data_IF_345391319383
#
_entry.id   IF_345391319383
#
_cell.length_a   1.000
_cell.length_b   1.000
_cell.length_c   1.000
_cell.angle_alpha   90.00
_cell.angle_beta   90.00
_cell.angle_gamma   90.00
#
_symmetry.space_group_name_H-M   'P 1'
#
loop_
_entity.id
_entity.type
_entity.pdbx_description
1 polymer ?
#
# COMPACT_ATOMS: atom_id res chain seq x y z
N UNK A 1 -55.54 -16.49 -53.29
CA UNK A 1 -54.84 -17.53 -52.90
C UNK A 1 -53.71 -16.56 -52.42
N UNK A 2 -53.27 -16.48 -50.83
CA UNK A 2 -51.60 -17.10 -50.61
C UNK A 2 -50.58 -15.85 -50.85
N UNK A 3 -49.96 -15.40 -50.10
CA UNK A 3 -50.00 -15.36 -48.66
C UNK A 3 -48.74 -14.36 -48.30
N UNK A 4 -48.60 -13.95 -47.08
CA UNK A 4 -47.86 -14.03 -46.08
C UNK A 4 -46.58 -14.13 -46.28
N UNK A 5 -45.69 -13.50 -45.40
CA UNK A 5 -45.39 -12.70 -44.42
C UNK A 5 -44.58 -11.60 -43.92
N UNK A 6 -44.97 -10.20 -44.55
CA UNK A 6 -43.99 -9.02 -44.04
C UNK A 6 -43.97 -9.46 -42.14
N UNK A 7 -43.05 -10.01 -41.75
CA UNK A 7 -42.83 -10.31 -40.34
C UNK A 7 -41.36 -10.31 -39.93
N UNK A 8 -41.15 -9.10 -40.71
CA UNK A 8 -39.79 -9.19 -40.10
C UNK A 8 -39.67 -8.88 -38.33
N UNK A 9 -38.81 -10.23 -38.19
CA UNK A 9 -38.44 -10.21 -36.87
C UNK A 9 -37.53 -9.67 -36.69
N UNK A 10 -37.61 -8.31 -36.49
CA UNK A 10 -36.46 -7.39 -35.70
C UNK A 10 -36.81 -7.02 -34.10
N UNK A 11 -36.90 -8.08 -33.28
CA UNK A 11 -37.10 -8.13 -32.24
C UNK A 11 -36.25 -9.54 -31.99
N UNK A 12 -34.80 -9.57 -31.24
CA UNK A 12 -34.91 -8.96 -29.83
C UNK A 12 -33.72 -9.11 -28.92
N UNK A 13 -32.41 -8.69 -30.62
CA UNK A 13 -31.01 -8.65 -30.20
C UNK A 13 -30.38 -7.73 -29.09
N UNK A 14 -31.39 -6.89 -28.80
CA UNK A 14 -30.65 -5.47 -28.09
C UNK A 14 -31.43 -5.37 -26.39
N UNK A 15 -32.32 -6.37 -25.94
CA UNK A 15 -32.84 -6.86 -25.04
C UNK A 15 -31.53 -8.28 -24.31
N UNK A 16 -31.28 -9.27 -25.25
CA UNK A 16 -30.38 -10.04 -24.97
C UNK A 16 -28.70 -9.38 -24.78
N UNK A 17 -28.55 -8.63 -25.55
CA UNK A 17 -26.89 -7.81 -25.08
C UNK A 17 -26.79 -6.91 -23.79
N UNK A 18 -28.27 -6.37 -23.36
CA UNK A 18 -28.72 -5.39 -21.64
C UNK A 18 -28.50 -6.78 -20.98
N UNK A 19 -28.99 -7.70 -20.95
CA UNK A 19 -29.57 -8.53 -20.03
C UNK A 19 -28.12 -9.53 -19.81
N UNK A 20 -27.07 -10.04 -20.92
CA UNK A 20 -25.74 -10.17 -20.44
C UNK A 20 -25.03 -9.15 -19.90
N UNK A 21 -25.26 -8.06 -19.85
CA UNK A 21 -24.27 -6.89 -19.29
C UNK A 21 -24.12 -7.12 -18.10
N UNK A 22 -25.75 -6.93 -17.63
CA UNK A 22 -26.09 -6.59 -16.18
C UNK A 22 -25.78 -8.22 -15.25
N UNK A 23 -25.57 -9.47 -15.94
CA UNK A 23 -24.65 -10.77 -15.79
C UNK A 23 -23.08 -9.94 -15.39
N UNK A 24 -22.92 -9.67 -16.41
CA UNK A 24 -21.44 -9.80 -16.39
C UNK A 24 -20.51 -8.37 -15.48
N UNK A 25 -21.79 -7.72 -15.68
CA UNK A 25 -21.44 -6.29 -14.56
C UNK A 25 -20.45 -6.37 -13.34
N UNK A 26 -21.62 -7.38 -12.39
CA UNK A 26 -20.91 -7.48 -10.97
C UNK A 26 -20.09 -8.45 -10.92
N UNK A 27 -19.69 -9.32 -11.93
CA UNK A 27 -18.36 -10.09 -11.92
C UNK A 27 -17.06 -8.68 -11.96
N UNK A 28 -17.29 -8.16 -13.28
CA UNK A 28 -16.28 -7.16 -13.60
C UNK A 28 -16.11 -6.06 -12.29
N UNK A 29 -17.00 -5.28 -11.67
CA UNK A 29 -16.94 -4.89 -10.22
C UNK A 29 -16.19 -5.71 -9.36
N UNK A 30 -16.50 -7.12 -9.10
CA UNK A 30 -15.58 -7.60 -8.09
C UNK A 30 -13.96 -7.70 -8.74
N UNK A 31 -14.06 -8.33 -9.91
CA UNK A 31 -12.67 -8.16 -10.43
C UNK A 31 -11.81 -6.58 -10.32
N UNK A 32 -12.37 -5.92 -10.71
CA UNK A 32 -11.84 -4.30 -10.59
C UNK A 32 -11.70 -4.35 -9.05
N UNK A 33 -12.13 -4.37 -8.09
CA UNK A 33 -12.13 -4.53 -6.62
C UNK A 33 -10.87 -5.07 -6.37
N UNK A 34 -11.22 -6.09 -6.41
CA UNK A 34 -9.70 -7.21 -6.40
C UNK A 34 -8.48 -6.57 -6.79
N UNK A 35 -8.50 -6.01 -8.19
CA UNK A 35 -6.80 -5.37 -8.44
C UNK A 35 -6.67 -3.81 -7.52
N UNK A 36 -7.71 -3.31 -6.94
CA UNK A 36 -7.74 -1.70 -6.43
C UNK A 36 -7.44 -2.73 -5.47
N UNK A 37 -7.70 -3.54 -4.82
CA UNK A 37 -7.51 -4.46 -3.19
C UNK A 37 -5.95 -4.34 -3.34
N UNK A 38 -5.47 -5.29 -4.58
CA UNK A 38 -3.66 -5.83 -4.41
C UNK A 38 -2.95 -4.83 -4.77
N UNK A 39 -3.51 -3.82 -5.51
CA UNK A 39 -2.50 -2.66 -5.75
C UNK A 39 -2.25 -1.49 -4.54
N UNK A 40 -3.41 -1.11 -3.53
CA UNK A 40 -3.18 -0.50 -2.43
C UNK A 40 -2.19 -1.49 -1.07
N UNK A 41 -2.11 -2.75 -1.60
CA UNK A 41 -1.92 -3.51 -0.98
C UNK A 41 -0.07 -3.31 -0.90
N UNK A 42 0.04 -3.18 -2.61
CA UNK A 42 1.62 -3.12 -2.75
C UNK A 42 2.03 -1.54 -2.72
N UNK A 43 1.35 -0.72 -3.07
CA UNK A 43 1.87 0.74 -2.22
C UNK A 43 2.12 0.90 -0.96
N UNK A 44 1.22 0.36 0.05
CA UNK A 44 1.42 0.59 1.59
C UNK A 44 2.58 0.21 1.69
N UNK A 45 3.50 -1.08 1.43
CA UNK A 45 4.11 -1.68 1.25
C UNK A 45 5.54 -0.92 1.07
N UNK A 46 5.46 -0.26 -0.11
CA UNK A 46 6.78 0.05 -0.88
C UNK A 46 7.10 1.65 0.16
N UNK A 47 5.67 2.10 0.36
CA UNK A 47 5.51 3.20 1.33
C UNK A 47 6.12 3.24 2.75
N UNK A 48 5.84 1.52 3.36
CA UNK A 48 6.42 1.74 4.60
C UNK A 48 7.67 1.36 4.55
N UNK A 49 8.46 0.72 3.52
CA UNK A 49 9.78 0.60 3.16
C UNK A 49 11.08 1.36 2.71
N UNK A 50 10.04 2.22 2.13
CA UNK A 50 10.67 3.35 2.07
C UNK A 50 10.34 4.94 3.01
N UNK A 51 9.74 4.71 4.25
CA UNK A 51 10.22 5.67 5.18
C UNK A 51 11.07 4.88 5.99
N UNK A 52 11.49 3.56 6.31
CA UNK A 52 12.28 2.57 7.10
C UNK A 52 13.53 3.17 6.34
N UNK A 53 13.95 3.13 4.83
CA UNK A 53 15.08 3.53 4.47
C UNK A 53 15.61 4.75 4.62
N UNK A 54 14.16 5.56 4.50
CA UNK A 54 14.60 7.11 5.11
C UNK A 54 15.15 7.70 6.10
N UNK A 55 14.32 6.65 6.74
CA UNK A 55 14.73 6.86 8.17
C UNK A 55 15.82 6.63 8.95
N UNK A 56 16.24 5.44 8.44
CA UNK A 56 17.96 5.19 8.75
C UNK A 56 18.38 5.84 8.19
N UNK A 57 18.67 5.49 6.48
CA UNK A 57 19.64 7.25 6.38
C UNK A 57 19.71 8.41 6.94
N UNK A 58 18.45 8.63 7.72
CA UNK A 58 19.19 10.18 8.45
C UNK A 58 19.09 10.00 10.00
N UNK A 59 18.95 8.72 10.30
CA UNK A 59 19.39 8.51 11.66
C UNK A 59 21.20 7.96 12.11
N UNK A 60 21.83 7.58 11.05
CA UNK A 60 23.14 7.01 10.41
C UNK A 60 23.63 8.30 10.10
N UNK A 61 23.41 9.59 9.56
CA UNK A 61 23.98 10.92 9.67
C UNK A 61 23.60 11.37 10.74
N UNK A 62 23.29 11.40 12.09
CA UNK A 62 22.69 12.03 12.96
C UNK A 62 23.87 12.05 14.21
N UNK A 63 23.89 12.57 15.12
CA UNK A 63 25.07 13.12 16.30
C UNK A 63 23.98 11.31 17.20
N UNK A 64 24.96 10.78 17.89
CA UNK A 64 24.32 9.53 18.70
C UNK A 64 23.43 9.93 19.78
N UNK A 65 23.00 11.28 20.18
CA UNK A 65 22.32 11.71 21.09
C UNK A 65 20.99 11.94 20.73
N UNK A 66 20.89 12.21 19.02
CA UNK A 66 19.60 12.44 18.42
C UNK A 66 19.38 11.68 17.04
N UNK A 67 20.22 10.43 16.81
CA UNK A 67 19.56 8.90 15.87
C UNK A 67 18.12 8.45 16.09
N UNK A 68 17.77 8.46 17.35
CA UNK A 68 16.37 8.07 17.58
C UNK A 68 15.41 8.69 17.31
N UNK A 69 15.64 10.34 17.17
CA UNK A 69 14.69 11.26 17.20
C UNK A 69 15.06 11.83 16.05
N UNK A 70 16.09 12.03 15.51
CA UNK A 70 16.17 12.16 13.57
C UNK A 70 15.57 11.22 12.33
N UNK A 71 15.91 10.18 13.01
CA UNK A 71 15.22 8.84 12.45
C UNK A 71 13.42 8.98 12.55
N UNK A 72 13.11 8.77 13.47
CA UNK A 72 11.87 8.76 13.75
C UNK A 72 11.28 10.03 12.98
N UNK A 73 11.58 11.33 13.01
CA UNK A 73 11.09 12.29 12.56
C UNK A 73 11.26 12.08 10.68
N UNK A 74 12.35 12.01 10.25
CA UNK A 74 12.26 11.60 8.68
C UNK A 74 11.69 10.50 8.45
N UNK A 75 11.56 9.17 8.82
CA UNK A 75 10.48 8.48 8.40
C UNK A 75 8.97 8.86 8.78
N UNK A 76 8.60 9.47 9.83
CA UNK A 76 7.32 10.26 10.17
C UNK A 76 6.89 10.92 8.79
N UNK A 77 7.83 11.75 8.34
CA UNK A 77 7.83 12.84 7.55
C UNK A 77 7.39 12.49 6.50
N UNK A 78 8.16 11.16 6.02
CA UNK A 78 8.28 10.65 4.73
C UNK A 78 6.69 9.65 4.92
N UNK A 79 6.37 9.12 5.58
CA UNK A 79 4.85 8.61 5.66
C UNK A 79 3.75 9.45 5.49
N UNK A 80 3.62 10.83 5.50
CA UNK A 80 2.78 11.75 5.89
C UNK A 80 3.23 12.43 4.63
N UNK A 81 4.18 12.70 3.78
CA UNK A 81 4.07 12.77 2.23
C UNK A 81 3.63 12.01 1.25
N UNK A 82 3.43 10.68 1.75
CA UNK A 82 3.21 9.46 0.37
C UNK A 82 1.58 9.01 0.70
N UNK A 83 1.06 9.96 1.73
CA UNK A 83 -0.60 9.88 1.44
C UNK A 83 -1.50 9.34 2.92
N UNK A 84 -2.59 8.81 2.59
CA UNK A 84 -3.54 7.82 3.98
C UNK A 84 -3.75 6.55 3.59
N UNK A 85 -2.97 5.72 2.63
CA UNK A 85 -3.13 4.13 2.69
C UNK A 85 -2.49 3.80 3.94
N UNK A 86 -1.97 4.33 5.16
CA UNK A 86 -1.29 3.95 5.89
C UNK A 86 -1.72 4.72 7.32
N UNK A 87 -2.27 4.15 7.75
CA UNK A 87 -3.16 4.71 9.38
C UNK A 87 -2.73 3.92 10.89
N UNK A 88 -2.32 4.39 12.04
CA UNK A 88 -2.16 4.15 13.11
C UNK A 88 -0.44 3.52 12.72
N UNK A 89 0.27 4.66 12.25
CA UNK A 89 1.70 3.74 11.79
C UNK A 89 2.64 4.06 13.26
N UNK A 90 3.35 3.13 13.15
CA UNK A 90 4.53 3.02 14.74
C UNK A 90 5.63 3.36 14.06
N UNK A 91 6.45 3.54 14.67
CA UNK A 91 8.04 3.37 13.90
C UNK A 91 9.08 3.46 15.05
N UNK A 92 10.24 2.28 15.13
CA UNK A 92 10.98 2.62 16.08
C UNK A 92 11.69 2.40 15.66
N UNK A 93 13.07 3.19 16.24
CA UNK A 93 14.60 3.34 16.08
C UNK A 93 15.59 2.93 17.04
N UNK A 94 16.21 1.93 16.74
CA UNK A 94 17.10 1.26 17.25
C UNK A 94 18.59 1.08 17.07
N UNK A 95 19.31 1.67 18.36
CA UNK A 95 20.68 1.66 17.74
C UNK A 95 20.91 -0.26 18.09
N UNK A 96 21.77 -0.80 16.72
CA UNK A 96 21.98 -2.17 16.74
C UNK A 96 23.39 -2.48 16.41
N UNK A 97 24.16 -3.52 16.10
CA UNK A 97 25.61 -3.44 16.40
C UNK A 97 25.38 -5.09 15.44
N UNK A 98 25.62 -4.70 14.25
CA UNK A 98 26.06 -5.51 12.89
C UNK A 98 27.59 -6.57 12.58
N UNK A 99 27.83 -7.33 13.32
CA UNK A 99 29.56 -7.57 12.79
C UNK A 99 30.27 -6.97 14.39
N UNK A 100 30.77 -6.09 13.32
CA UNK A 100 31.94 -5.18 14.52
C UNK A 100 31.70 -3.31 14.11
N UNK A 101 30.23 -3.24 13.53
CA UNK A 101 30.07 -1.83 12.80
C UNK A 101 28.48 -1.53 13.62
N UNK A 102 28.82 -0.34 14.16
CA UNK A 102 27.48 0.17 14.93
C UNK A 102 26.62 0.80 13.49
N UNK A 103 25.30 0.55 13.81
CA UNK A 103 24.18 0.51 12.61
C UNK A 103 23.29 1.11 13.62
N UNK A 104 22.44 1.60 12.72
CA UNK A 104 20.31 1.88 13.27
C UNK A 104 19.63 1.25 12.59
N UNK A 105 19.13 0.41 13.22
CA UNK A 105 17.83 -0.37 12.37
C UNK A 105 16.20 0.85 12.65
N UNK A 106 15.79 1.05 11.51
CA UNK A 106 14.50 1.85 11.77
C UNK A 106 13.22 0.66 11.54
N UNK A 107 12.03 0.59 12.54
CA UNK A 107 11.28 -0.44 12.09
C UNK A 107 9.73 0.28 11.59
N UNK A 108 9.45 0.39 10.70
CA UNK A 108 7.75 1.07 10.52
C UNK A 108 6.34 -0.01 10.15
N UNK A 109 5.51 0.21 11.23
CA UNK A 109 4.67 -0.52 10.84
C UNK A 109 2.97 0.47 10.51
N UNK A 110 2.11 -0.03 10.09
CA UNK A 110 0.66 0.46 9.86
C UNK A 110 -0.11 -0.48 9.59
N UNK A 111 -1.33 -0.20 9.77
CA UNK A 111 -2.49 -0.34 9.42
C UNK A 111 -2.90 0.12 7.66
N UNK A 112 -2.83 -0.75 6.42
CA UNK A 112 -3.59 -0.02 5.24
C UNK A 112 -5.10 0.09 5.64
N UNK A 113 -5.30 1.46 5.17
CA UNK A 113 -6.52 1.63 4.91
C UNK A 113 -6.82 1.18 4.01
N UNK A 114 -8.22 -0.33 4.08
CA UNK A 114 -9.69 -0.40 2.99
C UNK A 114 -10.48 -0.19 3.08
N UNK A 115 -10.69 1.16 3.00
CA UNK A 115 -11.86 2.07 3.03
C UNK A 115 -12.42 1.83 1.53
N UNK A 116 -14.12 1.47 1.81
CA UNK A 116 -14.71 0.95 -0.03
C UNK A 116 -13.95 -1.01 0.18
N UNK A 117 -13.75 -1.54 0.69
CA UNK A 117 -13.57 -3.30 0.87
C UNK A 117 -13.90 -3.84 1.75
N UNK A 118 -14.62 -3.06 2.61
CA UNK A 118 -15.15 -3.66 4.01
C UNK A 118 -16.52 -4.52 3.33
N UNK A 119 -16.64 -4.35 2.63
CA UNK A 119 -17.93 -4.61 1.39
C UNK A 119 -17.55 -6.03 1.13
N UNK A 120 -16.65 -6.46 0.79
CA UNK A 120 -16.18 -7.76 0.58
C UNK A 120 -15.37 -8.21 1.88
N UNK A 121 -15.43 -8.18 3.29
CA UNK A 121 -14.89 -9.30 4.26
C UNK A 121 -13.29 -8.97 4.51
N UNK A 122 -13.07 -8.05 3.87
CA UNK A 122 -11.52 -8.06 4.08
C UNK A 122 -11.03 -7.09 5.56
N UNK A 123 -10.43 -7.78 6.59
CA UNK A 123 -10.06 -7.80 7.69
C UNK A 123 -8.86 -6.39 7.53
N UNK A 124 -9.02 -5.77 8.31
CA UNK A 124 -7.62 -4.68 8.64
C UNK A 124 -6.15 -5.45 8.68
N UNK A 125 -5.54 -5.10 7.80
CA UNK A 125 -4.16 -6.08 7.41
C UNK A 125 -3.23 -5.23 7.73
N UNK A 126 -1.96 -5.51 8.88
CA UNK A 126 -0.73 -5.02 9.20
C UNK A 126 -0.16 -4.70 8.09
N UNK A 127 1.01 -4.01 7.70
CA UNK A 127 1.90 -4.09 7.55
C UNK A 127 3.42 -3.77 7.95
N UNK A 128 4.40 -4.17 7.80
CA UNK A 128 5.74 -3.89 8.74
C UNK A 128 6.46 -3.80 7.49
N UNK A 129 7.82 -2.92 7.27
CA UNK A 129 8.86 -3.09 7.04
C UNK A 129 10.11 -2.24 7.72
N UNK A 130 11.33 -3.32 7.73
CA UNK A 130 12.33 -2.68 8.61
C UNK A 130 13.45 -2.39 7.84
N UNK A 131 14.55 -1.35 8.03
CA UNK A 131 15.92 -0.97 7.50
C UNK A 131 16.84 -0.86 8.34
N UNK A 132 18.31 -1.29 7.88
CA UNK A 132 19.03 -0.93 8.77
C UNK A 132 20.32 -0.24 7.73
N UNK A 133 20.68 0.46 8.59
CA UNK A 133 22.13 1.31 8.03
C UNK A 133 23.45 1.74 8.63
N UNK A 134 24.33 1.06 7.93
CA UNK A 134 25.27 1.30 9.13
C UNK A 134 25.73 3.05 9.09
N UNK A 135 26.41 2.90 10.30
CA UNK A 135 26.66 4.25 11.15
C UNK A 135 28.21 4.37 10.59
N UNK A 136 28.35 5.31 9.85
CA UNK A 136 29.97 5.67 9.71
C UNK A 136 30.80 6.24 10.65
N UNK A 137 31.48 5.73 11.23
CA UNK A 137 32.23 5.86 12.39
C UNK A 137 33.26 7.31 12.47
N UNK A 138 33.75 7.06 11.12
CA UNK A 138 34.51 8.68 11.03
C UNK A 138 33.28 9.78 11.26
N UNK A 139 32.29 9.79 11.11
CA UNK A 139 31.41 11.79 10.92
C UNK A 139 30.59 11.46 12.08
N UNK A 140 30.50 10.32 13.35
CA UNK A 140 29.93 10.67 14.43
C UNK A 140 30.24 11.01 15.26
N UNK A 141 31.87 11.49 15.60
CA UNK A 141 32.30 12.74 16.03
C UNK A 141 32.06 13.73 16.62
#
# INVERSE_FOLDING_TARGET
MIGNHLRQRHRDNRGSATVELVLVTPILMVLALFVVAAGRSGEALRQVQHAADNGARAASQAAAIRRASVGHAAALADLRASGRSCIDQSIQVTSVTVGQLDAVKVSVSCQVDHVGLRLLGLSERRVEAESIESIDVYRAS
#
